data_IF_610145073689
#
_entry.id   IF_610145073689
#
_cell.length_a   1.000
_cell.length_b   1.000
_cell.length_c   1.000
_cell.angle_alpha   90.00
_cell.angle_beta   90.00
_cell.angle_gamma   90.00
#
_symmetry.space_group_name_H-M   'P 1'
#
loop_
_entity.id
_entity.type
_entity.pdbx_description
1 polymer ?
#
# COMPACT_ATOMS: atom_id res chain seq x y z
N UNK A 1 24.77 -19.71 10.64
CA UNK A 1 24.21 -19.32 9.13
C UNK A 1 23.74 -17.64 9.10
N UNK A 2 23.30 -17.47 10.11
CA UNK A 2 23.03 -15.36 10.14
C UNK A 2 24.32 -14.66 9.80
N UNK A 3 25.35 -15.01 9.85
CA UNK A 3 26.45 -14.64 9.85
C UNK A 3 27.06 -15.05 8.22
N UNK A 4 26.63 -15.72 7.48
CA UNK A 4 26.85 -16.52 5.89
C UNK A 4 25.50 -16.15 5.17
N UNK A 5 24.54 -15.36 5.45
CA UNK A 5 23.42 -14.53 5.32
C UNK A 5 23.62 -13.24 4.75
N UNK A 6 24.08 -12.75 5.87
CA UNK A 6 23.88 -11.13 6.35
C UNK A 6 25.42 -11.11 6.82
N UNK A 7 26.92 -11.00 6.14
CA UNK A 7 28.45 -10.77 6.63
C UNK A 7 28.27 -9.46 7.14
N UNK A 8 27.34 -8.85 6.87
CA UNK A 8 27.44 -6.96 7.26
C UNK A 8 26.43 -6.67 8.04
N UNK A 9 25.73 -7.53 8.49
CA UNK A 9 24.53 -7.50 9.66
C UNK A 9 23.04 -7.23 8.91
N UNK A 10 22.08 -7.13 9.71
CA UNK A 10 20.83 -6.95 9.17
C UNK A 10 20.81 -5.70 8.58
N UNK A 11 20.32 -5.42 7.46
CA UNK A 11 20.27 -3.62 6.85
C UNK A 11 19.04 -3.28 8.03
N UNK A 12 19.21 -2.26 8.05
CA UNK A 12 17.81 -1.07 8.25
C UNK A 12 16.27 -1.22 7.75
N UNK A 13 15.37 -1.73 7.90
CA UNK A 13 14.32 -2.06 7.09
C UNK A 13 13.06 -0.91 7.69
N UNK A 14 13.24 0.04 8.73
CA UNK A 14 11.94 0.43 9.73
C UNK A 14 11.20 -0.47 9.59
N UNK A 15 10.27 0.03 11.07
CA UNK A 15 9.45 -0.77 11.67
C UNK A 15 8.00 -1.14 10.75
N UNK A 16 7.81 -0.14 9.78
CA UNK A 16 6.49 -0.64 8.99
C UNK A 16 7.07 -1.37 8.51
N UNK A 17 7.73 -1.52 7.85
CA UNK A 17 8.13 -2.49 6.56
C UNK A 17 8.47 -4.01 7.45
N UNK A 18 8.91 -3.97 8.75
CA UNK A 18 8.57 -5.48 9.66
C UNK A 18 7.49 -5.56 9.73
N UNK A 19 6.70 -4.65 10.43
CA UNK A 19 5.07 -4.73 10.72
C UNK A 19 4.57 -5.67 8.99
N UNK A 20 4.52 -4.84 8.26
CA UNK A 20 4.11 -4.45 7.31
C UNK A 20 4.14 -6.81 6.98
N UNK A 21 5.47 -6.88 6.75
CA UNK A 21 6.25 -8.08 6.35
C UNK A 21 5.20 -9.13 6.94
N UNK A 22 5.40 -9.11 8.44
CA UNK A 22 4.87 -9.89 9.27
C UNK A 22 3.27 -10.32 9.40
N UNK A 23 2.20 -8.85 9.29
CA UNK A 23 1.45 -8.77 8.90
C UNK A 23 0.94 -9.88 7.60
N UNK A 24 1.63 -9.75 6.79
CA UNK A 24 1.68 -10.51 5.46
C UNK A 24 1.49 -11.92 5.66
N UNK A 25 2.08 -12.71 6.48
CA UNK A 25 2.75 -13.94 6.31
C UNK A 25 0.80 -14.40 6.60
N UNK A 26 0.17 -15.97 6.19
CA UNK A 26 -0.52 -16.56 6.63
C UNK A 26 -0.33 -17.51 7.41
N UNK A 27 -0.88 -17.11 8.56
CA UNK A 27 -0.27 -17.90 10.33
C UNK A 27 -1.64 -19.06 10.17
N UNK A 28 -1.12 -19.98 9.60
CA UNK A 28 -1.92 -21.49 9.92
C UNK A 28 -1.37 -22.51 10.56
N UNK A 29 0.22 -22.05 10.72
CA UNK A 29 1.36 -22.52 11.53
C UNK A 29 1.88 -21.88 12.29
N UNK A 30 2.46 -22.31 13.61
CA UNK A 30 3.45 -21.81 14.95
C UNK A 30 4.23 -21.20 14.58
N UNK A 31 5.09 -21.46 13.28
CA UNK A 31 6.46 -20.69 12.69
C UNK A 31 6.10 -19.69 11.33
N UNK A 32 6.65 -18.93 11.95
CA UNK A 32 6.70 -17.63 10.92
C UNK A 32 8.14 -17.65 10.21
N UNK A 33 8.52 -18.05 9.15
CA UNK A 33 9.39 -18.14 8.68
C UNK A 33 9.90 -16.77 7.92
N UNK A 34 10.11 -15.63 8.68
CA UNK A 34 10.86 -14.34 8.28
C UNK A 34 11.58 -14.35 7.48
N UNK A 35 11.48 -14.20 6.48
CA UNK A 35 12.39 -13.79 5.03
C UNK A 35 12.73 -12.07 5.11
N UNK A 36 14.16 -11.89 5.06
CA UNK A 36 14.74 -10.15 5.08
C UNK A 36 14.59 -9.70 3.92
N UNK A 37 14.32 -10.48 2.91
CA UNK A 37 14.33 -9.84 1.67
C UNK A 37 12.91 -9.35 1.44
N UNK A 38 11.69 -9.94 2.02
CA UNK A 38 10.50 -9.90 2.02
C UNK A 38 10.56 -8.44 2.63
N UNK A 39 11.18 -8.51 4.08
CA UNK A 39 10.65 -7.03 4.72
C UNK A 39 11.18 -6.15 4.19
N UNK A 40 12.75 -5.70 3.44
CA UNK A 40 12.91 -5.15 2.20
C UNK A 40 11.82 -4.85 0.82
N UNK A 41 11.27 -6.06 0.70
CA UNK A 41 10.70 -5.32 -0.36
C UNK A 41 9.35 -4.36 0.39
N UNK A 42 8.79 -5.13 1.72
CA UNK A 42 7.70 -3.91 2.26
C UNK A 42 8.36 -2.24 2.66
N UNK A 43 9.73 -2.66 2.95
CA UNK A 43 10.51 -0.79 2.30
C UNK A 43 10.02 -0.76 1.49
N UNK A 44 10.53 -0.84 0.23
CA UNK A 44 10.33 -0.35 -1.07
C UNK A 44 8.93 0.21 -1.19
N UNK A 45 7.95 -0.58 -0.97
CA UNK A 45 6.71 -0.33 -1.08
C UNK A 45 6.41 0.79 -0.08
N UNK A 46 6.56 0.99 1.27
CA UNK A 46 6.75 1.90 2.27
C UNK A 46 6.96 3.46 1.73
N UNK A 47 8.59 3.32 1.06
CA UNK A 47 8.87 4.29 0.26
C UNK A 47 8.08 5.02 -0.85
N UNK A 48 7.62 3.71 -1.76
CA UNK A 48 6.69 3.70 -2.99
C UNK A 48 5.72 5.37 -2.51
N UNK A 49 4.71 4.51 -1.22
CA UNK A 49 4.17 5.42 -0.95
C UNK A 49 3.86 6.71 -0.43
N UNK A 50 4.93 6.73 0.11
CA UNK A 50 4.87 8.01 1.07
C UNK A 50 5.50 8.62 -0.19
N UNK A 51 6.12 8.63 -1.77
CA UNK A 51 6.54 9.29 -3.13
C UNK A 51 5.22 10.00 -3.69
N UNK A 52 3.61 8.70 -3.55
CA UNK A 52 2.75 8.68 -4.31
C UNK A 52 1.68 9.56 -3.47
N UNK A 53 2.30 10.04 -2.40
CA UNK A 53 1.48 10.71 -1.66
C UNK A 53 1.94 12.32 -1.13
N UNK A 54 3.35 12.08 -1.33
CA UNK A 54 4.11 13.71 -1.54
C UNK A 54 3.65 13.76 -2.81
N UNK A 55 3.85 13.33 -4.03
CA UNK A 55 3.29 13.65 -5.13
C UNK A 55 2.00 14.38 -5.87
N UNK A 56 0.72 13.40 -4.86
CA UNK A 56 -0.44 14.32 -4.45
C UNK A 56 -0.66 15.42 -4.40
N UNK A 57 0.04 15.32 -2.84
CA UNK A 57 0.16 16.40 -2.21
C UNK A 57 0.61 17.84 -2.90
N UNK A 58 1.64 18.10 -3.44
CA UNK A 58 2.71 18.55 -4.32
C UNK A 58 1.67 19.14 -5.36
N UNK A 59 0.87 18.56 -5.67
CA UNK A 59 -0.25 19.19 -6.90
C UNK A 59 -1.47 19.31 -6.73
N UNK A 60 -1.72 19.20 -5.59
CA UNK A 60 -2.84 19.81 -4.94
C UNK A 60 -2.35 21.42 -4.35
N UNK A 61 -1.08 21.61 -3.74
CA UNK A 61 -0.98 22.96 -3.42
C UNK A 61 -1.12 22.97 -1.94
N UNK A 62 -0.25 24.21 -1.63
CA UNK A 62 -0.81 24.37 -0.03
C UNK A 62 -1.98 25.19 0.34
N UNK A 63 -2.43 25.33 -0.35
CA UNK A 63 -4.11 26.05 -0.03
C UNK A 63 -5.37 24.97 -0.57
N UNK A 64 -4.84 24.11 -1.00
CA UNK A 64 -6.13 22.87 -1.38
C UNK A 64 -6.83 22.89 0.64
N UNK A 65 -8.11 22.90 -0.02
CA UNK A 65 -9.21 22.57 1.05
C UNK A 65 -10.05 21.53 0.47
N UNK A 66 -10.23 20.28 1.09
CA UNK A 66 -10.63 19.51 0.54
C UNK A 66 -12.52 19.54 0.55
N UNK A 67 -13.26 19.37 -0.76
CA UNK A 67 -14.82 19.78 -0.90
C UNK A 67 -15.30 18.65 0.14
N UNK A 68 -16.71 18.60 0.72
CA UNK A 68 -17.38 17.71 1.57
C UNK A 68 -17.69 16.85 0.59
N UNK A 69 -17.62 15.15 1.30
CA UNK A 69 -17.89 14.04 0.40
C UNK A 69 -19.37 14.49 -0.31
N UNK A 70 -19.89 14.68 0.26
CA UNK A 70 -21.65 15.17 -0.33
C UNK A 70 -21.47 15.68 -1.62
N UNK A 71 -20.76 16.67 -2.07
CA UNK A 71 -20.64 17.64 -3.32
C UNK A 71 -18.95 16.99 -3.86
N UNK A 72 -18.76 15.88 -3.74
CA UNK A 72 -16.97 15.15 -4.19
C UNK A 72 -17.91 13.99 -5.34
N UNK A 73 -17.95 14.79 -6.34
CA UNK A 73 -17.55 13.94 -7.87
C UNK A 73 -17.01 13.69 -8.67
N UNK A 74 -16.93 12.56 -9.07
CA UNK A 74 -15.82 11.97 -9.64
C UNK A 74 -15.55 12.41 -11.23
N UNK A 75 -15.24 13.43 -11.76
CA UNK A 75 -15.25 13.82 -12.91
C UNK A 75 -14.91 13.12 -14.25
N UNK A 76 -14.01 12.75 -14.26
CA UNK A 76 -13.45 12.02 -15.24
C UNK A 76 -14.09 10.12 -14.78
N UNK A 77 -13.79 9.27 -15.99
CA UNK A 77 -14.06 7.54 -15.56
C UNK A 77 -12.97 7.22 -15.31
N UNK A 78 -11.87 7.68 -15.46
CA UNK A 78 -10.58 7.56 -14.29
C UNK A 78 -10.67 7.75 -13.08
N UNK A 79 -11.48 8.47 -12.73
CA UNK A 79 -11.40 9.28 -10.87
C UNK A 79 -12.97 8.12 -10.50
N UNK A 80 -13.50 8.01 -11.24
CA UNK A 80 -14.32 6.44 -11.10
C UNK A 80 -13.99 5.15 -10.75
N UNK A 81 -13.19 5.18 -11.62
CA UNK A 81 -12.67 3.42 -11.90
C UNK A 81 -11.30 3.34 -10.66
N UNK A 82 -10.88 3.97 -10.47
CA UNK A 82 -10.14 4.36 -9.12
C UNK A 82 -10.68 4.12 -7.85
N UNK A 83 -11.67 4.93 -7.91
CA UNK A 83 -13.01 4.91 -6.58
C UNK A 83 -13.58 3.97 -6.11
N UNK A 84 -13.41 2.74 -7.62
CA UNK A 84 -14.19 1.60 -7.23
C UNK A 84 -13.23 0.17 -6.72
N UNK A 85 -12.09 0.67 -7.44
CA UNK A 85 -11.09 -0.04 -6.43
C UNK A 85 -10.86 -0.12 -5.49
N UNK A 86 -10.73 1.06 -5.02
CA UNK A 86 -10.78 1.78 -4.05
C UNK A 86 -11.70 1.23 -2.20
N UNK A 87 -12.59 1.33 -2.88
CA UNK A 87 -14.11 0.49 -2.47
C UNK A 87 -14.33 -1.03 -2.77
N UNK A 88 -13.51 -1.55 -3.48
CA UNK A 88 -13.85 -3.06 -3.97
C UNK A 88 -12.50 -3.18 -3.08
N UNK A 89 -10.80 -2.99 -2.60
CA UNK A 89 -9.79 -3.08 -1.25
C UNK A 89 -10.05 -2.97 -0.33
N UNK A 90 -11.18 -1.88 0.00
CA UNK A 90 -12.03 -1.36 1.59
C UNK A 90 -12.79 -2.94 1.45
N UNK A 91 -13.43 -2.85 1.32
CA UNK A 91 -14.66 -4.26 1.57
C UNK A 91 -13.51 -5.42 1.79
N UNK A 92 -12.67 -5.89 1.01
CA UNK A 92 -11.80 -6.87 0.90
C UNK A 92 -10.88 -6.74 2.57
N UNK A 93 -10.15 -5.63 2.75
CA UNK A 93 -9.84 -5.54 4.19
C UNK A 93 -11.14 -5.51 5.40
N UNK A 94 -11.86 -4.83 5.60
CA UNK A 94 -12.95 -5.11 6.06
C UNK A 94 -13.26 -6.50 6.25
N UNK A 95 -14.10 -7.25 5.42
CA UNK A 95 -14.34 -8.55 5.25
C UNK A 95 -13.07 -9.76 5.70
N UNK A 96 -11.23 -9.58 5.73
CA UNK A 96 -10.71 -10.46 6.15
C UNK A 96 -10.45 -9.87 7.50
N UNK A 97 -10.12 -8.64 8.02
CA UNK A 97 -10.19 -8.46 9.58
C UNK A 97 -11.29 -8.65 9.83
N UNK A 98 -12.36 -9.27 9.44
CA UNK A 98 -14.04 -9.56 10.39
C UNK A 98 -13.14 -11.17 10.63
N UNK A 99 -12.60 -11.84 9.97
CA UNK A 99 -12.21 -13.04 9.81
C UNK A 99 -10.83 -13.16 10.28
N UNK A 100 -10.31 -12.02 11.30
CA UNK A 100 -8.87 -12.72 11.45
C UNK A 100 -7.87 -12.32 10.43
N UNK A 101 -8.20 -12.40 9.28
CA UNK A 101 -7.36 -12.45 7.93
C UNK A 101 -6.13 -11.42 7.75
N UNK A 102 -5.38 -11.55 8.87
CA UNK A 102 -4.66 -10.18 8.54
C UNK A 102 -3.86 -9.98 7.11
N UNK A 103 -3.67 -11.33 6.77
CA UNK A 103 -2.48 -11.40 5.91
C UNK A 103 -3.24 -10.69 4.49
N UNK A 104 -4.39 -11.36 4.38
CA UNK A 104 -5.68 -11.31 3.36
C UNK A 104 -6.02 -9.42 3.23
N UNK A 105 -5.80 -8.53 4.43
CA UNK A 105 -5.81 -7.26 4.43
C UNK A 105 -5.16 -7.02 4.07
N UNK A 106 -3.59 -7.31 4.04
CA UNK A 106 -2.40 -6.44 3.92
C UNK A 106 -2.49 -6.46 2.12
N UNK A 107 -2.34 -7.64 1.55
CA UNK A 107 -2.39 -8.15 0.41
C UNK A 107 -3.11 -7.37 -0.08
N UNK A 108 -4.87 -6.83 -0.14
CA UNK A 108 -5.58 -6.12 -1.00
C UNK A 108 -4.97 -5.21 -0.52
N UNK A 109 -4.79 -4.13 0.31
CA UNK A 109 -4.02 -2.96 0.55
C UNK A 109 -3.17 -2.51 -0.56
N UNK A 110 -2.07 -3.65 -0.62
CA UNK A 110 -0.76 -3.41 -1.09
C UNK A 110 -1.21 -3.43 -2.82
N UNK A 111 -1.78 -4.18 -3.02
CA UNK A 111 -2.92 -4.49 -4.50
C UNK A 111 -3.11 -3.38 -4.97
N UNK A 112 -3.90 -2.36 -4.09
CA UNK A 112 -4.58 -1.28 -4.80
C UNK A 112 -3.56 -0.26 -4.63
N UNK A 113 -2.87 0.15 -3.87
CA UNK A 113 -1.51 1.09 -3.99
C UNK A 113 -0.79 0.94 -4.72
N UNK A 114 -0.21 -0.40 -4.75
CA UNK A 114 0.77 -0.42 -6.16
C UNK A 114 0.04 -0.92 -7.68
N UNK A 115 -0.99 -1.12 -7.75
CA UNK A 115 -1.09 -1.91 -9.17
C UNK A 115 -2.45 -0.96 -9.34
N UNK A 116 -3.49 -0.21 -8.89
CA UNK A 116 -4.38 0.26 -9.29
C UNK A 116 -4.06 1.88 -8.99
N UNK A 117 -3.79 2.06 -7.95
CA UNK A 117 -3.36 3.85 -7.45
C UNK A 117 -2.14 4.51 -8.00
N UNK A 118 -1.19 3.72 -8.26
CA UNK A 118 0.49 3.91 -8.49
C UNK A 118 0.56 3.62 -10.35
N UNK A 119 0.59 2.55 -10.50
CA UNK A 119 0.99 1.81 -11.68
C UNK A 119 0.05 2.50 -12.75
N UNK A 120 -1.67 2.70 -12.11
CA UNK A 120 -2.66 3.22 -13.51
C UNK A 120 -2.68 4.54 -13.42
N UNK A 121 -3.52 4.82 -11.61
CA UNK A 121 -4.09 6.05 -12.06
C UNK A 121 -3.50 7.07 -11.48
N UNK A 122 -1.73 7.54 -11.26
CA UNK A 122 -1.14 8.48 -11.46
C UNK A 122 -0.62 8.42 -12.54
N UNK A 123 -0.21 7.57 -13.29
CA UNK A 123 -0.18 7.73 -14.43
C UNK A 123 -0.42 8.06 -15.30
N UNK A 124 -1.90 7.71 -15.23
CA UNK A 124 -3.44 8.21 -15.81
C UNK A 124 -3.34 9.88 -15.48
N UNK A 125 -3.00 10.15 -14.37
CA UNK A 125 -3.59 11.76 -13.89
C UNK A 125 -2.30 12.57 -13.98
N UNK A 126 -1.17 12.22 -14.60
CA UNK A 126 -0.28 13.17 -15.11
C UNK A 126 -0.14 13.04 -16.40
N UNK A 127 -0.87 12.69 -17.29
CA UNK A 127 -1.25 12.72 -18.81
C UNK A 127 -2.56 13.48 -18.74
N UNK A 128 -3.37 13.95 -17.94
CA UNK A 128 -4.73 14.80 -18.45
C UNK A 128 -4.57 15.83 -17.80
N UNK A 129 -4.11 16.91 -19.15
CA UNK A 129 -3.99 18.18 -18.85
C UNK A 129 -5.24 18.88 -17.64
#
# INVERSE_FOLDING_TARGET
LQKRQFPHGIPECGADALRMALCSHNVHSDDIRLDVGTVLSYRHFCNKLWNAVKFVLDALGPDFVPQPPEETEPRHPMDRWVLSRLAQAAGECERRMEALEVHGAVAAAHHFWLRSFCDVYLVGAAVCP
#
